data_IF_154186942280
#
_entry.id   IF_154186942280
#
_cell.length_a   1.000
_cell.length_b   1.000
_cell.length_c   1.000
_cell.angle_alpha   90.00
_cell.angle_beta   90.00
_cell.angle_gamma   90.00
#
_symmetry.space_group_name_H-M   'P 1'
#
loop_
_entity.id
_entity.type
_entity.pdbx_description
1 polymer ?
#
# COMPACT_ATOMS: atom_id res chain seq x y z
N UNK A 1 -0.35 -81.23 4.71
CA UNK A 1 0.58 -80.98 5.79
C UNK A 1 1.89 -79.09 5.58
N UNK A 2 2.61 -79.76 3.80
CA UNK A 2 2.78 -78.52 3.54
C UNK A 2 2.69 -76.85 3.51
N UNK A 3 1.05 -76.93 3.00
CA UNK A 3 0.37 -75.61 3.02
C UNK A 3 0.03 -75.60 4.65
N UNK A 4 -0.16 -75.60 5.39
CA UNK A 4 -0.34 -75.41 6.38
C UNK A 4 1.12 -74.42 7.10
N UNK A 5 2.18 -75.26 6.98
CA UNK A 5 3.40 -74.51 7.27
C UNK A 5 3.44 -73.29 6.24
N UNK A 6 2.98 -72.93 5.28
CA UNK A 6 3.51 -71.88 4.25
C UNK A 6 2.82 -71.08 4.60
N UNK A 7 1.40 -71.16 5.34
CA UNK A 7 0.74 -70.32 6.12
C UNK A 7 1.19 -69.52 7.38
N UNK A 8 1.52 -70.57 8.45
CA UNK A 8 1.73 -69.93 9.64
C UNK A 8 3.28 -69.53 9.02
N UNK A 9 4.15 -69.49 8.33
CA UNK A 9 5.56 -68.45 8.35
C UNK A 9 5.37 -67.29 7.41
N UNK A 10 4.05 -67.63 6.29
CA UNK A 10 3.65 -66.30 5.85
C UNK A 10 2.58 -65.19 7.27
N UNK A 11 2.42 -65.90 8.09
CA UNK A 11 1.75 -65.37 8.89
C UNK A 11 2.64 -64.18 9.58
N UNK A 12 3.82 -65.02 10.48
CA UNK A 12 4.70 -64.68 11.21
C UNK A 12 5.15 -63.67 10.53
N UNK A 13 5.56 -63.63 9.04
CA UNK A 13 6.71 -62.69 8.36
C UNK A 13 5.23 -61.25 7.88
N UNK A 14 4.07 -61.77 8.01
CA UNK A 14 3.83 -60.23 8.00
C UNK A 14 3.49 -59.59 9.26
N UNK A 15 3.77 -60.40 10.59
CA UNK A 15 3.16 -59.90 11.84
C UNK A 15 4.68 -58.91 12.06
N UNK A 16 5.79 -59.21 11.58
CA UNK A 16 6.83 -58.39 11.34
C UNK A 16 6.65 -57.15 10.50
N UNK A 17 6.48 -57.59 8.88
CA UNK A 17 6.11 -55.96 8.64
C UNK A 17 5.25 -55.14 9.47
N UNK A 18 4.22 -55.69 10.11
CA UNK A 18 2.85 -54.93 10.63
C UNK A 18 3.92 -53.71 11.67
N UNK A 19 4.53 -54.76 12.40
CA UNK A 19 5.42 -53.58 13.54
C UNK A 19 6.40 -52.51 13.21
N UNK A 20 7.26 -52.86 11.64
CA UNK A 20 8.03 -52.11 11.14
C UNK A 20 7.24 -51.07 10.46
N UNK A 21 5.87 -51.61 9.93
CA UNK A 21 5.36 -50.01 9.03
C UNK A 21 4.56 -49.20 10.52
N UNK A 22 4.07 -49.96 11.55
CA UNK A 22 3.83 -48.94 12.66
C UNK A 22 4.94 -48.23 13.68
N UNK A 23 5.82 -48.59 13.28
CA UNK A 23 7.32 -47.92 14.13
C UNK A 23 7.44 -46.61 12.78
N UNK A 24 7.57 -46.96 11.60
CA UNK A 24 8.02 -45.73 10.74
C UNK A 24 6.88 -45.10 10.93
N UNK A 25 5.72 -45.44 11.07
CA UNK A 25 4.32 -44.65 10.91
C UNK A 25 4.33 -43.57 12.41
N UNK A 26 4.64 -44.22 13.79
CA UNK A 26 5.28 -43.30 14.76
C UNK A 26 6.65 -42.47 14.80
N UNK A 27 7.70 -42.82 14.30
CA UNK A 27 8.83 -41.97 13.88
C UNK A 27 7.68 -40.82 12.73
N UNK A 28 7.24 -41.22 11.88
CA UNK A 28 6.53 -40.31 10.86
C UNK A 28 5.83 -39.28 11.31
N UNK A 29 4.84 -39.22 12.21
CA UNK A 29 3.75 -38.47 13.42
C UNK A 29 4.86 -37.48 14.01
N UNK A 30 5.99 -38.38 14.93
CA UNK A 30 6.88 -37.54 15.72
C UNK A 30 7.19 -36.46 15.18
N UNK A 31 7.68 -36.53 13.56
CA UNK A 31 8.00 -35.24 13.00
C UNK A 31 7.23 -34.24 12.09
N UNK A 32 5.75 -34.89 11.94
CA UNK A 32 5.04 -33.75 11.83
C UNK A 32 4.45 -33.42 12.69
N UNK A 33 4.30 -33.86 13.85
CA UNK A 33 3.81 -33.26 15.41
C UNK A 33 5.01 -31.69 15.77
N UNK A 34 6.14 -31.94 15.38
CA UNK A 34 7.53 -31.04 15.52
C UNK A 34 7.04 -29.81 14.64
N UNK A 35 6.65 -29.94 13.15
CA UNK A 35 6.15 -29.01 12.40
C UNK A 35 5.04 -28.36 13.12
N UNK A 36 3.72 -29.12 13.17
CA UNK A 36 2.77 -28.72 13.22
C UNK A 36 2.93 -27.78 14.40
N UNK A 37 3.53 -28.06 15.59
CA UNK A 37 3.72 -27.63 16.91
C UNK A 37 4.65 -26.22 16.52
N UNK A 38 5.37 -26.01 15.46
CA UNK A 38 6.52 -25.02 15.80
C UNK A 38 5.69 -23.88 14.68
N UNK A 39 4.49 -24.13 13.81
CA UNK A 39 4.00 -23.13 12.64
C UNK A 39 2.84 -22.85 13.17
N UNK A 40 2.22 -23.76 14.39
CA UNK A 40 0.28 -23.34 14.79
C UNK A 40 1.20 -21.82 16.25
N UNK A 41 2.23 -21.88 16.68
CA UNK A 41 2.21 -21.00 17.59
C UNK A 41 3.07 -19.68 16.98
N UNK A 42 3.76 -20.02 15.49
CA UNK A 42 4.16 -18.76 14.73
C UNK A 42 2.70 -18.27 14.17
N UNK A 43 1.91 -18.80 13.62
CA UNK A 43 0.52 -18.67 13.00
C UNK A 43 -0.37 -17.22 14.39
N UNK A 44 0.19 -18.05 15.50
CA UNK A 44 -0.89 -17.14 16.34
C UNK A 44 -0.31 -16.01 16.40
N UNK A 45 0.76 -15.93 16.53
CA UNK A 45 1.43 -14.58 16.51
C UNK A 45 1.75 -13.65 15.38
N UNK A 46 1.57 -13.83 14.57
CA UNK A 46 1.66 -13.87 13.17
C UNK A 46 -0.26 -12.80 13.31
N UNK A 47 -1.04 -13.71 13.52
CA UNK A 47 -2.29 -13.40 13.98
C UNK A 47 -2.33 -12.17 14.68
N UNK A 48 -2.27 -12.27 16.13
CA UNK A 48 -2.32 -11.36 17.14
C UNK A 48 -2.15 -9.82 16.87
N UNK A 49 -0.32 -10.17 15.98
CA UNK A 49 0.41 -8.94 15.60
C UNK A 49 -0.61 -8.13 14.30
N UNK A 50 -0.99 -8.76 13.75
CA UNK A 50 -2.02 -8.23 12.73
C UNK A 50 -3.27 -7.74 13.38
N UNK A 51 -4.01 -8.30 14.01
CA UNK A 51 -5.24 -7.64 14.91
C UNK A 51 -4.86 -6.47 15.65
N UNK A 52 -3.72 -6.40 16.37
CA UNK A 52 -3.10 -5.03 17.19
C UNK A 52 -2.66 -4.29 16.36
N UNK A 53 -1.98 -3.99 15.17
CA UNK A 53 -2.07 -3.77 13.95
C UNK A 53 -3.15 -2.64 13.63
N UNK A 54 -4.49 -3.76 13.00
CA UNK A 54 -5.85 -3.33 12.25
C UNK A 54 -6.56 -2.59 13.33
N UNK A 55 -6.14 -2.54 15.02
CA UNK A 55 -7.35 -2.08 15.63
C UNK A 55 -6.43 -0.76 15.89
N UNK A 56 -5.16 -0.83 16.02
CA UNK A 56 -4.32 0.86 15.68
C UNK A 56 -5.02 1.61 14.92
N UNK A 57 -4.06 0.72 13.54
CA UNK A 57 -4.45 1.84 12.37
C UNK A 57 -6.22 1.96 12.07
N UNK A 58 -7.56 1.57 12.28
CA UNK A 58 -8.78 1.72 12.44
C UNK A 58 -8.88 3.14 13.81
N UNK A 59 -8.30 3.39 14.99
CA UNK A 59 -8.19 3.90 15.62
C UNK A 59 -7.04 5.10 15.13
N UNK A 60 -6.44 5.06 14.46
CA UNK A 60 -5.42 6.12 14.06
C UNK A 60 -6.59 7.23 12.54
N UNK A 61 -7.00 5.87 11.86
CA UNK A 61 -8.18 6.46 10.70
C UNK A 61 -9.33 7.10 11.60
N UNK A 62 -9.74 6.67 12.36
CA UNK A 62 -10.63 8.07 13.30
C UNK A 62 -10.34 9.00 13.54
N UNK A 63 -9.37 9.15 14.00
CA UNK A 63 -8.48 10.27 14.17
C UNK A 63 -8.26 11.13 13.04
N UNK A 64 -7.72 10.53 12.40
CA UNK A 64 -7.34 11.47 10.99
C UNK A 64 -9.10 11.63 10.15
N UNK A 65 -9.65 10.93 10.50
CA UNK A 65 -11.10 10.82 9.97
C UNK A 65 -11.83 12.51 10.31
N UNK A 66 -12.00 12.27 12.06
CA UNK A 66 -12.12 13.33 12.70
C UNK A 66 -11.61 14.47 12.98
N UNK A 67 -10.04 14.99 12.12
CA UNK A 67 -9.54 15.80 12.31
C UNK A 67 -10.06 16.28 10.77
N UNK A 68 -10.29 15.77 9.77
CA UNK A 68 -10.32 16.36 8.54
C UNK A 68 -12.16 16.44 8.65
N UNK A 69 -12.74 15.70 9.26
CA UNK A 69 -14.31 16.29 9.30
C UNK A 69 -14.09 18.23 10.70
N UNK A 70 -13.45 17.90 11.30
CA UNK A 70 -12.96 19.10 12.15
C UNK A 70 -12.18 20.67 11.21
N UNK A 71 -11.82 20.34 10.34
CA UNK A 71 -10.89 20.95 9.36
C UNK A 71 -11.95 21.65 8.56
N UNK A 72 -12.75 20.45 7.75
CA UNK A 72 -14.02 20.43 7.03
C UNK A 72 -14.85 21.61 7.36
N UNK A 73 -15.52 21.49 9.06
CA UNK A 73 -16.55 22.07 9.38
C UNK A 73 -15.91 23.82 10.01
N UNK A 74 -14.50 23.79 9.65
CA UNK A 74 -14.16 25.57 9.83
C UNK A 74 -14.37 25.46 8.75
N UNK A 75 -15.00 26.48 7.92
CA UNK A 75 -15.60 27.18 6.76
C UNK A 75 -16.28 26.51 5.33
N UNK A 76 -17.46 27.43 5.05
CA UNK A 76 -17.71 28.71 4.98
C UNK A 76 -18.61 29.05 5.54
N UNK A 77 -18.56 29.68 6.64
CA UNK A 77 -19.32 30.76 7.33
C UNK A 77 -19.72 31.97 6.50
N UNK A 78 -20.42 31.97 5.45
CA UNK A 78 -20.81 32.67 4.72
C UNK A 78 -21.83 34.01 5.01
N UNK A 79 -20.75 34.83 5.94
CA UNK A 79 -21.75 35.93 6.20
C UNK A 79 -22.17 36.81 5.09
N UNK A 80 -22.60 36.57 4.19
CA UNK A 80 -23.05 37.42 3.61
C UNK A 80 -23.93 38.29 3.82
N UNK A 81 -23.83 39.71 4.49
CA UNK A 81 -24.57 40.96 4.81
C UNK A 81 -25.36 41.38 3.91
N UNK A 82 -26.48 40.95 3.64
CA UNK A 82 -26.79 41.98 2.24
C UNK A 82 -27.13 43.02 2.52
N UNK A 83 -26.92 44.01 2.44
CA UNK A 83 -26.88 45.61 2.19
C UNK A 83 -26.88 46.34 1.09
N UNK A 84 -27.57 46.27 0.23
CA UNK A 84 -26.95 47.03 -1.40
C UNK A 84 -28.12 47.82 -1.11
N UNK A 85 -28.22 49.25 -0.90
CA UNK A 85 -28.05 50.42 -2.46
C UNK A 85 -27.50 51.72 -1.71
N UNK A 86 -27.49 53.29 -2.30
CA UNK A 86 -26.43 53.35 -3.53
C UNK A 86 -25.75 54.59 -3.40
N UNK A 87 -24.45 54.85 -4.21
CA UNK A 87 -24.22 56.57 -4.58
C UNK A 87 -23.59 57.42 -3.82
N UNK A 88 -22.82 58.72 -4.27
CA UNK A 88 -21.81 58.92 -4.87
C UNK A 88 -20.41 59.08 -4.68
N UNK A 89 -19.81 59.30 -5.78
CA UNK A 89 -17.77 59.79 -6.05
C UNK A 89 -17.95 61.12 -4.98
N UNK A 90 -16.29 61.87 -5.17
CA UNK A 90 -15.34 61.22 -6.15
C UNK A 90 -13.70 61.44 -4.79
N UNK A 91 -12.33 60.96 -5.36
CA UNK A 91 -11.48 60.84 -5.16
C UNK A 91 -10.42 60.30 -3.60
N UNK A 92 -9.47 60.01 -3.66
CA UNK A 92 -8.31 59.99 -4.19
C UNK A 92 -7.36 58.61 -4.63
N UNK A 93 -6.71 58.88 -5.19
CA UNK A 93 -5.47 57.78 -5.65
C UNK A 93 -5.28 56.86 -4.74
N UNK A 94 -4.39 55.94 -5.42
CA UNK A 94 -3.52 54.62 -4.83
C UNK A 94 -2.45 54.32 -6.03
N UNK A 95 -1.15 54.08 -5.45
CA UNK A 95 0.04 54.25 -6.84
C UNK A 95 -0.33 52.59 -7.63
N UNK A 96 -1.14 51.91 -6.95
CA UNK A 96 -0.89 50.01 -7.36
C UNK A 96 -1.54 49.74 -8.58
N UNK A 97 -2.56 50.87 -8.80
CA UNK A 97 -3.22 50.87 -10.41
C UNK A 97 -2.28 50.64 -12.19
N UNK A 98 -0.95 51.23 -11.26
CA UNK A 98 -0.12 51.07 -12.64
C UNK A 98 0.65 49.76 -12.98
N UNK A 99 0.66 48.88 -11.88
CA UNK A 99 1.13 47.53 -12.11
C UNK A 99 0.25 46.68 -12.51
N UNK A 100 -1.02 46.60 -12.29
CA UNK A 100 -2.11 46.27 -13.36
C UNK A 100 -1.90 45.78 -14.97
N UNK A 101 -1.47 46.75 -15.30
CA UNK A 101 -1.15 47.12 -16.65
C UNK A 101 0.11 46.44 -17.21
N UNK A 102 0.93 45.91 -16.46
CA UNK A 102 2.21 45.24 -16.95
C UNK A 102 1.89 43.42 -17.07
N UNK A 103 0.71 43.23 -15.52
CA UNK A 103 0.81 42.08 -15.82
C UNK A 103 0.05 41.25 -17.20
N UNK A 104 -1.31 42.02 -17.67
CA UNK A 104 -2.09 41.71 -18.71
C UNK A 104 -1.37 41.30 -19.56
N UNK A 105 0.21 41.83 -19.99
CA UNK A 105 0.64 41.76 -21.50
C UNK A 105 1.50 40.30 -21.61
N UNK A 106 1.56 39.67 -20.51
CA UNK A 106 1.76 38.16 -20.55
C UNK A 106 0.76 37.18 -20.38
N UNK A 107 -0.30 37.62 -20.54
CA UNK A 107 -1.42 36.81 -21.26
C UNK A 107 -1.88 36.49 -22.82
N UNK A 108 -0.58 36.91 -23.52
CA UNK A 108 -1.10 36.72 -24.87
C UNK A 108 -0.51 36.13 -25.89
N UNK A 109 0.77 35.41 -25.53
CA UNK A 109 1.42 34.20 -26.28
C UNK A 109 0.54 33.02 -26.12
N UNK A 110 -0.49 32.57 -26.93
CA UNK A 110 -1.54 31.76 -27.32
C UNK A 110 -1.00 30.33 -28.33
N UNK A 111 -0.78 29.54 -27.61
CA UNK A 111 -1.29 28.27 -28.25
C UNK A 111 0.03 27.85 -29.72
N UNK A 112 0.59 26.87 -28.84
CA UNK A 112 0.99 25.35 -29.54
C UNK A 112 0.80 24.24 -28.46
N UNK A 113 0.32 23.54 -28.03
CA UNK A 113 -0.26 22.42 -27.44
C UNK A 113 0.63 22.13 -26.44
N UNK A 114 0.79 22.20 -25.27
CA UNK A 114 0.89 21.64 -24.02
C UNK A 114 1.13 20.06 -23.44
N UNK A 115 1.60 19.79 -22.47
CA UNK A 115 1.95 20.07 -20.95
C UNK A 115 4.09 20.15 -20.79
N UNK A 116 4.60 20.88 -20.31
CA UNK A 116 4.78 21.78 -19.20
C UNK A 116 5.31 20.95 -18.03
N UNK A 117 6.32 21.07 -17.49
CA UNK A 117 6.76 20.77 -16.10
C UNK A 117 6.57 21.85 -14.99
N UNK A 118 6.19 21.65 -13.71
CA UNK A 118 5.76 22.33 -12.51
C UNK A 118 4.76 21.90 -12.29
N UNK A 119 5.08 20.27 -10.81
CA UNK A 119 4.62 20.73 -9.40
C UNK A 119 5.24 19.38 -8.68
N UNK A 120 6.50 19.57 -7.94
CA UNK A 120 7.07 18.66 -7.30
C UNK A 120 6.19 18.45 -5.89
N UNK A 121 4.92 18.17 -6.02
CA UNK A 121 4.90 17.21 -4.91
C UNK A 121 5.56 16.56 -4.37
N UNK A 122 5.74 16.16 -2.64
CA UNK A 122 7.18 15.77 -2.37
C UNK A 122 6.12 13.98 -2.39
N UNK A 123 7.26 13.39 -3.52
CA UNK A 123 6.95 11.99 -3.63
C UNK A 123 6.96 11.54 -2.61
N UNK A 124 5.86 10.95 -1.74
CA UNK A 124 6.11 10.35 -0.67
C UNK A 124 6.73 9.15 -0.58
N UNK A 125 8.14 9.20 0.10
CA UNK A 125 9.12 8.03 -0.24
C UNK A 125 8.66 6.78 -0.47
N UNK A 126 7.25 6.36 0.73
CA UNK A 126 6.78 5.13 0.19
C UNK A 126 6.52 4.61 -1.35
N UNK A 127 6.25 5.68 -2.31
CA UNK A 127 5.69 5.44 -3.71
C UNK A 127 7.39 5.00 -4.11
N UNK A 128 8.34 5.63 -3.59
CA UNK A 128 9.68 5.48 -4.15
C UNK A 128 10.03 3.68 -3.12
N UNK A 129 9.55 3.15 -2.38
CA UNK A 129 9.76 1.77 -1.84
C UNK A 129 8.74 0.84 -2.59
N UNK A 130 7.89 1.39 -2.52
CA UNK A 130 6.79 0.26 -3.75
C UNK A 130 7.57 0.03 -4.90
N UNK A 131 7.74 1.06 -5.60
CA UNK A 131 8.09 1.18 -7.28
C UNK A 131 9.51 0.18 -6.51
N UNK A 132 10.69 0.46 -5.90
CA UNK A 132 11.94 -0.55 -5.74
C UNK A 132 11.63 -1.70 -5.59
N UNK A 133 10.76 -2.22 -4.84
CA UNK A 133 10.25 -3.29 -4.22
C UNK A 133 9.18 -4.29 -5.68
N UNK A 134 8.73 -3.34 -6.53
CA UNK A 134 8.52 -4.42 -7.14
C UNK A 134 9.49 -4.38 -8.58
N UNK A 135 10.49 -3.37 -8.86
CA UNK A 135 11.75 -3.80 -9.72
C UNK A 135 12.29 -4.95 -9.32
N UNK A 136 12.28 -5.18 -8.06
CA UNK A 136 13.40 -6.05 -7.27
C UNK A 136 12.68 -7.27 -7.62
N UNK A 137 11.19 -7.31 -7.92
CA UNK A 137 10.69 -8.48 -8.14
C UNK A 137 10.38 -8.92 -9.46
N UNK A 138 11.47 -8.12 -10.36
CA UNK A 138 11.51 -8.44 -12.16
C UNK A 138 10.29 -8.10 -12.95
N UNK A 139 9.21 -6.87 -12.24
CA UNK A 139 7.97 -6.55 -12.86
C UNK A 139 8.87 -5.53 -14.11
N UNK A 140 7.87 -5.50 -14.68
CA UNK A 140 8.27 -4.67 -16.38
C UNK A 140 8.12 -2.70 -15.55
N UNK A 141 8.53 -2.16 -16.30
CA UNK A 141 8.37 -0.68 -16.10
C UNK A 141 7.11 -0.42 -16.28
N UNK A 142 6.05 -1.04 -17.48
CA UNK A 142 5.23 -0.82 -17.67
C UNK A 142 4.28 -1.10 -16.56
N UNK A 143 4.10 -2.57 -16.49
CA UNK A 143 3.35 -2.83 -15.33
C UNK A 143 3.68 -2.36 -13.81
N UNK A 144 5.00 -1.59 -13.41
CA UNK A 144 5.18 -0.58 -12.04
C UNK A 144 4.18 0.03 -12.01
N UNK A 145 4.55 0.87 -13.38
CA UNK A 145 3.03 2.62 -13.42
C UNK A 145 2.02 2.12 -13.40
N UNK A 146 1.15 1.17 -13.56
CA UNK A 146 0.13 0.72 -13.42
C UNK A 146 -0.54 0.45 -12.20
N UNK A 147 0.25 -0.41 -11.49
CA UNK A 147 0.11 -0.85 -10.13
C UNK A 147 0.83 0.44 -8.83
N UNK A 148 1.62 1.25 -9.02
CA UNK A 148 1.68 2.03 -8.41
C UNK A 148 1.35 3.55 -8.83
N UNK A 149 0.27 3.52 -9.93
CA UNK A 149 -0.52 4.71 -10.52
C UNK A 149 0.74 6.05 -10.71
N UNK A 150 2.14 5.49 -11.09
CA UNK A 150 3.35 6.68 -11.76
C UNK A 150 3.20 6.67 -12.94
N UNK A 151 3.85 7.86 -14.09
CA UNK A 151 4.33 7.21 -15.03
C UNK A 151 5.41 6.42 -15.28
N UNK A 152 5.58 5.54 -16.70
CA UNK A 152 7.10 5.03 -17.13
C UNK A 152 8.18 5.63 -16.86
N UNK A 153 8.20 7.23 -17.35
CA UNK A 153 9.26 8.23 -16.95
C UNK A 153 9.71 8.25 -15.20
N UNK A 154 8.06 8.27 -14.54
CA UNK A 154 9.34 8.89 -12.92
C UNK A 154 8.96 7.47 -12.50
N UNK A 155 8.79 5.91 -13.02
CA UNK A 155 9.01 4.67 -12.57
C UNK A 155 10.76 4.72 -12.78
N UNK A 156 11.22 4.42 -14.18
CA UNK A 156 12.65 4.88 -14.40
C UNK A 156 13.62 5.68 -13.67
N UNK A 157 13.07 7.02 -13.70
CA UNK A 157 13.75 7.83 -13.01
C UNK A 157 13.94 7.68 -11.30
N UNK A 158 13.10 6.99 -10.46
CA UNK A 158 12.86 6.07 -9.11
C UNK A 158 13.83 4.90 -9.24
N UNK A 159 13.96 4.43 -10.34
CA UNK A 159 14.70 2.72 -10.36
C UNK A 159 16.39 3.26 -10.71
N UNK A 160 16.43 4.05 -11.46
CA UNK A 160 17.66 5.15 -11.23
C UNK A 160 18.63 5.66 -10.46
N UNK A 161 17.65 6.47 -9.65
CA UNK A 161 18.21 7.08 -8.20
C UNK A 161 18.05 6.16 -6.76
N UNK A 162 17.42 5.31 -6.85
CA UNK A 162 17.49 4.27 -5.75
C UNK A 162 17.86 3.10 -6.45
N UNK A 163 18.56 3.26 -7.56
CA UNK A 163 19.98 1.70 -7.35
C UNK A 163 21.08 1.99 -7.40
N UNK A 164 21.20 3.58 -6.19
CA UNK A 164 22.57 4.04 -5.55
C UNK A 164 22.87 3.50 -4.45
#
# INVERSE_FOLDING_TARGET
MVKYLIITYYNEVKLLDLSIILMIFGILLMIVSFFFKNSSKKVEKDVEELSISIFQETNNLKRRLKIVEEELLLEPEFQVKSNSTPKPNPSVQSPKVQQVMQAVQQAAQASKVAPNPSQVKPIHQIIVSQVLELNKQGLSVGDISIRSNLTEEQVRQVIANGGR
#
